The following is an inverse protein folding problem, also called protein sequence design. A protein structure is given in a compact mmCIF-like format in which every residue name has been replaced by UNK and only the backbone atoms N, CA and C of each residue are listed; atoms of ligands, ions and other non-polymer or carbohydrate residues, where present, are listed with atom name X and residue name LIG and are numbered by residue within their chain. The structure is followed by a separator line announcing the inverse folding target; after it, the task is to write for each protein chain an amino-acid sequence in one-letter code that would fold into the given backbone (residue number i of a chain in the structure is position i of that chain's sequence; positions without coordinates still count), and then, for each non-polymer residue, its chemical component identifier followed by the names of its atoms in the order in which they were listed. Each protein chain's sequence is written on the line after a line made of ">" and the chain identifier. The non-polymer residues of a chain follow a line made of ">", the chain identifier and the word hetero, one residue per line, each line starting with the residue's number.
data_IF_548519618870
#
_entry.id   IF_548519618870
#
_cell.length_a   1.000
_cell.length_b   1.000
_cell.length_c   1.000
_cell.angle_alpha   90.00
_cell.angle_beta   90.00
_cell.angle_gamma   90.00
#
_symmetry.space_group_name_H-M   'P 1'
#
loop_
_entity.id
_entity.type
_entity.pdbx_description
1 polymer ?
#
# COMPACT_ATOMS: atom_id res chain seq x y z
N UNK A 1 -3.39 -17.16 -9.04
CA UNK A 1 -3.38 -16.42 -7.31
C UNK A 1 -2.40 -15.07 -7.42
N UNK A 2 -3.36 -14.44 -7.30
CA UNK A 2 -2.95 -12.72 -7.63
C UNK A 2 -2.08 -12.54 -6.09
N UNK A 3 -0.88 -11.61 -6.35
CA UNK A 3 0.18 -11.53 -5.26
C UNK A 3 0.28 -10.31 -5.09
N UNK A 4 0.04 -9.73 -3.45
CA UNK A 4 -0.46 -8.84 -3.12
C UNK A 4 0.61 -8.64 -1.97
N UNK A 5 1.81 -7.27 -2.32
CA UNK A 5 2.40 -6.97 -1.39
C UNK A 5 1.85 -5.87 -0.27
N UNK A 6 2.06 -6.38 0.87
CA UNK A 6 0.92 -5.39 1.99
C UNK A 6 2.35 -4.70 2.51
N UNK A 7 2.26 -3.41 2.95
CA UNK A 7 3.20 -2.93 3.69
C UNK A 7 3.06 -1.84 4.59
N UNK A 8 3.42 -1.86 6.02
CA UNK A 8 2.92 -1.04 6.94
C UNK A 8 3.78 -1.66 8.28
N UNK A 9 4.03 -0.82 9.36
CA UNK A 9 4.89 -0.82 10.31
C UNK A 9 4.28 -1.35 11.42
N UNK A 10 2.76 -1.41 11.29
CA UNK A 10 2.15 -1.96 13.11
C UNK A 10 1.87 -3.28 12.60
N UNK A 11 2.65 -3.97 12.99
CA UNK A 11 3.02 -5.89 13.27
C UNK A 11 1.21 -5.85 13.44
N UNK A 12 0.55 -5.72 14.43
CA UNK A 12 -1.05 -5.90 14.39
C UNK A 12 -2.09 -5.97 13.23
N UNK A 13 -1.53 -4.28 12.51
CA UNK A 13 -2.95 -4.37 11.71
C UNK A 13 -2.16 -4.86 10.10
N UNK A 14 -0.68 -5.03 10.41
CA UNK A 14 -0.41 -5.58 8.96
C UNK A 14 -1.00 -7.28 9.04
N UNK A 15 -0.90 -7.63 9.99
CA UNK A 15 -1.56 -8.97 10.54
C UNK A 15 -2.88 -9.15 10.04
N UNK A 16 -3.48 -8.42 10.63
CA UNK A 16 -5.22 -8.24 10.31
C UNK A 16 -5.70 -8.33 9.07
N UNK A 17 -4.71 -7.22 8.17
CA UNK A 17 -4.88 -7.01 6.56
C UNK A 17 -4.85 -8.28 6.01
N UNK A 18 -3.59 -8.81 6.50
CA UNK A 18 -3.09 -10.30 5.23
C UNK A 18 -3.95 -11.11 5.55
N UNK A 19 -4.61 -11.49 7.02
CA UNK A 19 -5.53 -12.53 7.12
C UNK A 19 -6.78 -12.25 6.05
N UNK A 20 -7.11 -10.85 6.04
CA UNK A 20 -8.62 -10.40 5.56
C UNK A 20 -8.49 -10.97 4.04
N UNK A 21 -7.02 -10.60 3.14
CA UNK A 21 -6.59 -10.49 2.11
C UNK A 21 -6.46 -12.03 1.36
N UNK A 22 -5.95 -12.75 2.61
CA UNK A 22 -5.78 -14.52 2.41
C UNK A 22 -6.87 -15.01 2.63
N UNK A 23 -7.83 -14.90 3.21
CA UNK A 23 -9.26 -15.06 3.12
C UNK A 23 -10.48 -14.83 1.74
N UNK A 24 -9.74 -14.35 1.23
CA UNK A 24 -10.16 -13.70 0.19
C UNK A 24 -9.69 -13.92 -1.30
N UNK A 25 -8.51 -15.40 -1.13
CA UNK A 25 -7.78 -16.10 -1.84
C UNK A 25 -6.78 -15.11 -2.75
N UNK A 26 -6.06 -14.24 -2.17
CA UNK A 26 -4.79 -13.66 -2.35
C UNK A 26 -3.42 -13.94 -1.73
N UNK A 27 -2.59 -13.90 -2.22
CA UNK A 27 -1.64 -14.70 -2.13
C UNK A 27 -0.96 -12.97 -1.28
N UNK A 28 -0.23 -12.98 0.01
CA UNK A 28 0.08 -11.86 0.42
C UNK A 28 1.75 -11.75 0.66
N UNK A 29 2.39 -11.11 0.73
CA UNK A 29 3.23 -10.88 0.54
C UNK A 29 4.12 -9.18 1.92
N UNK A 30 4.51 -9.67 3.24
CA UNK A 30 4.53 -8.61 3.95
C UNK A 30 5.84 -7.30 3.59
N UNK A 31 5.91 -6.47 3.86
CA UNK A 31 7.18 -6.21 4.34
C UNK A 31 6.43 -4.38 5.57
N UNK A 32 7.96 -4.46 6.34
CA UNK A 32 7.63 -3.44 7.49
C UNK A 32 8.03 -1.95 7.30
N UNK A 33 8.68 -1.79 6.16
CA UNK A 33 8.70 -0.55 5.92
C UNK A 33 9.10 -0.63 4.29
N UNK A 34 9.38 0.88 3.57
CA UNK A 34 9.50 1.09 2.06
C UNK A 34 10.71 0.68 1.45
N UNK A 35 11.84 0.33 2.37
CA UNK A 35 13.10 -0.26 1.81
C UNK A 35 12.84 -1.93 1.73
N UNK A 36 12.16 -2.32 3.10
CA UNK A 36 11.83 -4.21 2.26
C UNK A 36 10.86 -4.19 1.34
N UNK A 37 9.93 -3.35 1.29
CA UNK A 37 9.30 -3.30 0.41
C UNK A 37 9.34 -3.68 -1.13
N UNK A 38 10.73 -2.74 -1.32
CA UNK A 38 11.90 -2.40 -2.61
C UNK A 38 12.17 -3.69 -2.92
N UNK A 39 13.07 -4.02 -1.87
CA UNK A 39 13.61 -5.50 -2.24
C UNK A 39 13.00 -6.39 -2.34
N UNK A 40 11.93 -6.96 -1.65
CA UNK A 40 10.79 -7.78 -1.86
C UNK A 40 10.35 -7.57 -3.04
N UNK A 41 9.66 -6.43 -3.53
CA UNK A 41 8.76 -6.34 -4.83
C UNK A 41 9.89 -6.89 -6.01
N UNK A 42 11.08 -6.94 -5.93
CA UNK A 42 12.07 -6.34 -7.05
C UNK A 42 12.85 -8.14 -7.25
N UNK A 43 12.34 -8.91 -6.57
CA UNK A 43 12.41 -10.60 -6.32
C UNK A 43 11.19 -11.13 -7.25
N UNK A 44 10.06 -10.70 -6.24
CA UNK A 44 8.53 -11.54 -6.55
C UNK A 44 7.93 -10.76 -7.84
N UNK A 45 6.71 -11.41 -8.43
CA UNK A 45 5.91 -11.10 -9.04
C UNK A 45 4.51 -10.32 -7.90
N UNK A 46 4.56 -9.02 -8.01
CA UNK A 46 3.27 -8.33 -7.14
C UNK A 46 2.80 -7.85 -8.58
N UNK A 47 1.23 -8.20 -8.10
CA UNK A 47 -0.11 -7.55 -8.73
C UNK A 47 -0.76 -6.31 -8.34
N UNK A 48 -0.45 -6.12 -7.47
CA UNK A 48 -0.80 -5.20 -6.13
C UNK A 48 -0.44 -4.59 -5.17
N UNK A 49 0.06 -3.29 -4.91
CA UNK A 49 0.88 -3.00 -3.90
C UNK A 49 0.02 -2.07 -2.89
N UNK A 50 -0.35 -2.81 -1.12
CA UNK A 50 -0.63 -1.70 -0.17
C UNK A 50 -0.02 -1.04 0.36
N UNK A 51 0.09 0.07 1.02
CA UNK A 51 0.86 0.57 1.44
C UNK A 51 0.15 1.88 2.67
N UNK A 52 0.94 1.75 3.90
CA UNK A 52 0.75 2.50 4.56
C UNK A 52 2.15 4.00 4.23
N UNK A 53 1.24 5.06 4.76
CA UNK A 53 2.36 6.66 4.46
C UNK A 53 3.49 6.71 5.58
N UNK A 54 3.42 6.27 6.66
CA UNK A 54 3.51 6.87 7.70
C UNK A 54 4.76 5.57 7.99
N UNK A 55 5.59 5.24 7.75
CA UNK A 55 6.55 4.05 8.70
C UNK A 55 7.88 4.68 8.55
N UNK A 56 9.04 4.02 9.74
CA UNK A 56 9.89 3.92 9.99
C UNK A 56 11.31 3.69 8.47
N UNK A 57 12.34 3.88 8.55
CA UNK A 57 13.44 4.13 7.61
C UNK A 57 12.95 4.99 6.01
N UNK A 58 11.88 4.60 5.65
CA UNK A 58 11.49 4.62 4.20
C UNK A 58 9.95 5.20 4.71
N UNK A 59 9.10 6.16 4.24
CA UNK A 59 7.96 6.32 4.78
C UNK A 59 7.42 5.59 3.03
N UNK A 60 6.09 6.02 2.97
CA UNK A 60 5.20 5.50 1.50
C UNK A 60 5.21 6.31 0.97
N UNK A 61 5.78 7.47 0.82
CA UNK A 61 5.58 8.74 -0.23
C UNK A 61 7.00 8.51 -0.84
N UNK A 62 7.97 8.39 -0.34
CA UNK A 62 9.26 7.89 -1.23
C UNK A 62 9.19 6.29 -1.88
N UNK A 63 8.60 5.76 -0.52
CA UNK A 63 8.42 4.43 -1.64
C UNK A 63 7.91 4.17 -2.75
N UNK A 64 6.25 4.80 -2.52
CA UNK A 64 5.69 5.15 -4.17
C UNK A 64 6.28 5.55 -5.20
N UNK A 65 7.29 6.61 -4.79
CA UNK A 65 7.74 7.55 -5.84
C UNK A 65 8.33 6.43 -6.52
N UNK A 66 9.77 5.46 -5.91
CA UNK A 66 11.00 5.67 -6.69
C UNK A 66 10.09 4.14 -7.25
N UNK A 67 9.25 3.45 -6.89
CA UNK A 67 8.12 2.54 -7.26
C UNK A 67 8.02 3.07 -8.50
N UNK A 68 7.07 3.84 -8.47
CA UNK A 68 6.75 4.51 -9.96
C UNK A 68 7.84 4.79 -10.93
N UNK A 69 8.99 4.90 -10.43
CA UNK A 69 10.34 5.33 -11.63
C UNK A 69 10.37 3.89 -12.26
N UNK A 70 10.35 2.80 -11.82
CA UNK A 70 10.80 2.01 -12.67
C UNK A 70 9.76 0.77 -12.74
N UNK A 71 8.51 0.90 -12.56
CA UNK A 71 7.21 -0.07 -12.10
C UNK A 71 5.82 0.90 -12.56
N UNK A 72 5.88 1.81 -13.83
CA UNK A 72 4.63 2.92 -13.74
C UNK A 72 3.38 2.33 -13.87
N UNK A 73 3.12 0.86 -14.45
CA UNK A 73 1.67 0.15 -13.96
C UNK A 73 1.35 -0.36 -13.08
N UNK A 74 2.26 -0.63 -12.22
CA UNK A 74 1.55 -1.71 -10.95
C UNK A 74 0.70 -0.90 -10.01
N UNK A 75 -0.67 -1.40 -9.83
CA UNK A 75 -1.81 -1.24 -9.34
C UNK A 75 -1.26 -1.09 -7.63
N UNK A 76 -1.09 0.81 -6.74
CA UNK A 76 -0.55 1.01 -5.74
C UNK A 76 -2.06 1.33 -5.06
N UNK A 77 -2.47 1.10 -3.67
CA UNK A 77 -3.51 1.34 -2.76
C UNK A 77 -2.59 1.43 -1.90
N UNK A 78 -2.96 3.10 -1.36
CA UNK A 78 -2.14 4.08 0.26
C UNK A 78 -3.37 3.59 1.09
N UNK A 79 -2.99 3.61 2.13
CA UNK A 79 -3.90 3.14 3.69
C UNK A 79 -3.14 4.19 4.17
N UNK A 80 -4.18 5.38 4.90
CA UNK A 80 -3.65 6.47 5.97
C UNK A 80 -4.11 6.67 6.86
N UNK A 81 -4.09 6.91 7.97
CA UNK A 81 -4.51 7.59 9.22
C UNK A 81 -5.00 9.14 9.29
N UNK A 82 -5.64 9.57 8.23
CA UNK A 82 -6.12 10.58 7.57
C UNK A 82 -5.49 12.23 8.03
N UNK A 83 -5.36 13.02 6.84
CA UNK A 83 -5.40 13.99 6.29
C UNK A 83 -3.88 15.06 7.16
N UNK A 84 -4.17 15.11 8.68
CA UNK A 84 -3.82 16.04 9.32
C UNK A 84 -2.29 16.01 9.64
N UNK A 85 -1.60 14.90 9.49
CA UNK A 85 -0.16 14.29 10.07
C UNK A 85 0.63 14.27 8.45
N UNK A 86 -0.16 14.00 7.18
CA UNK A 86 0.25 14.15 6.07
C UNK A 86 0.62 15.10 5.77
N UNK A 87 -0.47 16.50 5.69
CA UNK A 87 -0.22 17.44 4.99
C UNK A 87 0.85 18.29 6.16
N UNK A 88 0.56 17.72 7.67
CA UNK A 88 1.36 19.22 7.92
C UNK A 88 3.22 18.91 8.04
N UNK A 89 3.09 17.13 8.19
CA UNK A 89 4.78 16.54 8.09
C UNK A 89 5.22 16.75 6.95
N UNK A 90 4.53 16.71 5.38
CA UNK A 90 4.92 17.02 4.51
C UNK A 90 4.70 18.23 3.07
N UNK A 91 4.13 18.93 4.26
CA UNK A 91 3.69 20.08 2.82
C UNK A 91 2.29 19.65 2.02
N UNK A 92 2.18 18.59 2.28
CA UNK A 92 1.14 18.06 1.23
C UNK A 92 -0.53 18.54 0.71
N UNK A 93 -0.60 19.28 0.26
CA UNK A 93 -1.64 19.19 -0.49
C UNK A 93 -2.25 18.00 -0.91
N UNK A 94 -3.10 17.42 -1.20
CA UNK A 94 -3.12 15.67 -1.66
C UNK A 94 -2.75 15.52 -2.94
N UNK A 95 -1.84 16.97 -3.29
CA UNK A 95 -1.57 16.09 -4.99
C UNK A 95 -0.44 15.54 -5.26
N UNK A 96 0.51 15.22 -3.92
CA UNK A 96 1.80 14.54 -3.66
C UNK A 96 1.44 12.82 -3.94
N UNK A 97 0.61 12.50 -3.38
CA UNK A 97 0.28 10.99 -3.89
C UNK A 97 0.27 10.49 -5.33
N UNK A 98 0.99 10.95 -5.93
CA UNK A 98 0.99 11.31 -7.71
C UNK A 98 0.77 10.15 -8.46
N UNK A 99 1.73 8.89 -7.39
CA UNK A 99 1.84 7.64 -8.08
C UNK A 99 0.65 6.83 -7.45
N UNK A 100 -0.02 6.91 -6.18
CA UNK A 100 -1.15 6.22 -5.98
C UNK A 100 -2.52 5.95 -6.92
N UNK A 101 -3.31 4.83 -7.01
CA UNK A 101 -4.28 4.98 -7.79
C UNK A 101 -5.17 4.95 -7.19
N UNK A 102 -5.37 4.89 -5.48
CA UNK A 102 -6.43 4.90 -4.83
C UNK A 102 -5.85 5.06 -2.85
N UNK A 103 -6.90 5.62 -2.54
CA UNK A 103 -6.05 5.07 -1.40
C UNK A 103 -7.17 5.08 -0.10
N UNK A 104 -7.19 4.38 1.11
CA UNK A 104 -8.36 4.06 1.98
C UNK A 104 -7.85 4.54 3.26
N UNK A 105 -8.68 5.46 3.77
CA UNK A 105 -8.32 5.63 5.45
C UNK A 105 -8.53 5.11 6.70
N UNK A 106 -7.76 5.06 7.30
CA UNK A 106 -8.24 4.87 8.61
C UNK A 106 -8.95 5.40 9.48
N UNK A 107 -9.71 4.40 10.17
CA UNK A 107 -10.29 2.91 10.16
C UNK A 107 -11.58 2.95 9.25
N UNK A 108 -10.96 1.67 8.53
CA UNK A 108 -11.51 1.18 7.41
C UNK A 108 -12.12 -0.30 7.53
N UNK A 109 -13.10 -0.79 6.97
CA UNK A 109 -13.38 -2.13 7.35
C UNK A 109 -12.86 -3.25 6.40
N UNK A 110 -13.12 -4.50 6.40
CA UNK A 110 -12.45 -5.40 5.30
C UNK A 110 -13.76 -5.40 3.89
N UNK A 111 -15.43 -5.07 4.14
CA UNK A 111 -15.60 -4.79 2.97
C UNK A 111 -14.57 -3.59 1.92
N UNK A 112 -14.35 -2.38 2.57
CA UNK A 112 -13.89 -1.31 2.12
C UNK A 112 -12.60 -1.65 1.14
N UNK A 113 -12.06 -2.36 2.42
CA UNK A 113 -10.03 -2.57 1.45
C UNK A 113 -10.71 -3.55 0.50
N UNK A 114 -11.69 -4.67 0.39
CA UNK A 114 -11.60 -5.82 -0.46
C UNK A 114 -11.96 -5.18 -1.81
N UNK A 115 -13.15 -4.14 -1.42
CA UNK A 115 -14.26 -3.63 -2.71
C UNK A 115 -12.92 -2.29 -3.20
N UNK A 116 -11.96 -1.92 -2.79
CA UNK A 116 -11.01 -1.00 -3.05
C UNK A 116 -9.61 -2.03 -4.14
N UNK A 117 -9.34 -2.80 -3.12
CA UNK A 117 -8.67 -3.93 -4.14
C UNK A 117 -9.24 -4.66 -5.10
N UNK A 118 -10.09 -5.22 -5.57
CA UNK A 118 -11.13 -5.66 -6.83
C UNK A 118 -10.99 -4.96 -7.92
N UNK A 119 -11.43 -3.55 -7.57
CA UNK A 119 -11.37 -2.19 -8.47
C UNK A 119 -9.67 -2.14 -9.11
N UNK A 120 -8.79 -2.19 -8.26
CA UNK A 120 -7.76 -1.39 -8.83
C UNK A 120 -6.93 -3.38 -9.30
N UNK A 121 -7.88 -3.95 -9.10
CA UNK A 121 -7.01 -5.34 -10.15
C UNK A 121 -8.01 -5.87 -11.67
N UNK A 122 -9.23 -5.04 -11.58
CA UNK A 122 -10.26 -5.17 -12.63
C UNK A 122 -9.33 -4.34 -13.88
N UNK A 123 -9.01 -3.48 -13.51
CA UNK A 123 -8.67 -1.63 -14.56
C UNK A 123 -7.30 -2.42 -15.08
N UNK A 124 -6.64 -3.78 -14.77
CA UNK A 124 -5.46 -3.55 -15.65
C UNK A 124 -5.09 -5.52 -15.98
#
# INVERSE_FOLDING_TARGET
>A
MTTILLVDDEDLLREGVREILEFSDYSVIEARDGMEALELFAVNNVDLVISDIVMPNMDGVDFVSRLRESFPAVPILTISGGSRVVSARFGLDSALLSGANDSLTKPFTAVQLLEKVKALLEVN
#
